data_IF_451773301521
#
_entry.id   IF_451773301521
#
_cell.length_a   1.000
_cell.length_b   1.000
_cell.length_c   1.000
_cell.angle_alpha   90.00
_cell.angle_beta   90.00
_cell.angle_gamma   90.00
#
_symmetry.space_group_name_H-M   'P 1'
#
loop_
_entity.id
_entity.type
_entity.pdbx_description
1 polymer ?
#
# COMPACT_ATOMS: atom_id res chain seq x y z
N UNK A 1 12.27 8.31 8.18
CA UNK A 1 12.52 9.43 7.33
C UNK A 1 11.63 9.50 6.40
N UNK A 2 10.45 8.81 6.31
CA UNK A 2 9.09 8.99 5.83
C UNK A 2 8.07 10.25 6.87
N UNK A 3 7.81 9.03 8.03
CA UNK A 3 7.40 9.81 8.67
C UNK A 3 7.62 11.06 9.94
N UNK A 4 9.15 11.11 9.98
CA UNK A 4 9.44 12.64 10.20
C UNK A 4 9.78 13.13 9.56
N UNK A 5 9.37 13.25 8.00
CA UNK A 5 8.99 14.61 7.38
C UNK A 5 7.74 14.39 7.02
N UNK A 6 6.65 14.14 7.59
CA UNK A 6 5.45 14.30 8.29
C UNK A 6 4.47 13.64 6.88
N UNK A 7 5.13 12.80 6.07
CA UNK A 7 4.47 12.17 5.26
C UNK A 7 3.90 10.38 5.82
N UNK A 8 3.54 9.60 5.09
CA UNK A 8 2.66 8.30 5.37
C UNK A 8 3.44 7.39 4.62
N UNK A 9 3.62 6.12 5.49
CA UNK A 9 4.42 5.06 4.74
C UNK A 9 3.43 3.91 4.50
N UNK A 10 3.87 3.49 3.50
CA UNK A 10 2.96 2.27 2.53
C UNK A 10 3.91 1.20 2.22
N UNK A 11 3.93 0.60 2.59
CA UNK A 11 4.52 -1.06 1.74
C UNK A 11 4.13 -1.29 0.05
N UNK A 12 4.87 -0.80 -0.76
CA UNK A 12 4.71 -1.20 -2.26
C UNK A 12 4.69 -2.38 -2.68
N UNK A 13 3.50 -3.13 -3.13
CA UNK A 13 3.69 -4.30 -4.04
C UNK A 13 4.75 -5.37 -3.39
N UNK A 14 3.92 -5.76 -1.90
CA UNK A 14 5.10 -6.41 -0.76
C UNK A 14 5.37 -7.73 -1.49
N UNK A 15 4.63 -8.69 -2.92
CA UNK A 15 5.14 -10.07 -3.33
C UNK A 15 6.12 -9.81 -4.46
N UNK A 16 5.65 -8.87 -4.95
CA UNK A 16 6.83 -8.32 -5.99
C UNK A 16 8.10 -8.90 -5.72
N UNK A 17 8.86 -8.72 -4.67
CA UNK A 17 9.95 -9.01 -3.98
C UNK A 17 10.09 -10.31 -3.51
N UNK A 18 9.20 -10.39 -3.25
CA UNK A 18 9.35 -11.80 -2.36
C UNK A 18 7.76 -13.25 -2.68
N UNK A 19 8.16 -13.47 -4.24
CA UNK A 19 7.48 -14.45 -4.99
C UNK A 19 7.11 -15.33 -4.21
N UNK A 20 6.66 -16.22 -3.56
CA UNK A 20 6.38 -17.80 -3.03
C UNK A 20 6.58 -17.89 -1.94
N UNK A 21 6.81 -16.52 -1.06
CA UNK A 21 6.77 -16.10 0.36
C UNK A 21 5.24 -16.31 1.12
N UNK A 22 5.02 -16.51 2.19
CA UNK A 22 3.84 -16.61 2.59
C UNK A 22 4.04 -15.50 3.94
N UNK A 23 3.46 -14.40 3.33
CA UNK A 23 3.41 -13.48 4.73
C UNK A 23 2.30 -13.41 5.68
N UNK A 24 2.59 -13.05 7.06
CA UNK A 24 1.35 -13.05 8.15
C UNK A 24 1.70 -11.53 8.71
N UNK A 25 0.86 -11.45 9.40
CA UNK A 25 0.38 -10.27 10.12
C UNK A 25 1.57 -9.95 11.05
N UNK A 26 2.02 -10.93 12.02
CA UNK A 26 3.90 -10.37 12.71
C UNK A 26 4.93 -10.25 11.85
N UNK A 27 4.87 -10.06 10.26
CA UNK A 27 6.09 -9.78 9.63
C UNK A 27 6.32 -8.24 9.80
N UNK A 28 4.77 -7.82 9.80
CA UNK A 28 4.43 -6.47 9.94
C UNK A 28 4.56 -5.80 11.09
N UNK A 29 4.70 -6.44 12.26
CA UNK A 29 4.18 -5.57 13.48
C UNK A 29 5.11 -4.41 14.05
N UNK A 30 6.92 -5.06 13.49
CA UNK A 30 7.67 -4.15 14.05
C UNK A 30 7.99 -3.09 12.99
N UNK A 31 7.25 -2.88 11.63
CA UNK A 31 7.16 -1.85 11.02
C UNK A 31 5.84 -1.43 11.22
N UNK A 32 4.73 -1.18 12.18
CA UNK A 32 3.58 -1.15 12.51
C UNK A 32 4.24 -0.60 13.91
N UNK A 33 4.97 -0.83 14.53
CA UNK A 33 5.29 0.32 15.29
C UNK A 33 6.39 1.14 14.76
N UNK A 34 6.96 0.73 14.05
CA UNK A 34 8.21 1.96 13.77
C UNK A 34 6.79 2.88 12.57
N UNK A 35 5.76 3.13 12.71
CA UNK A 35 5.20 4.11 12.00
C UNK A 35 4.50 3.43 10.75
N UNK A 36 4.33 2.30 9.84
CA UNK A 36 3.84 1.83 9.09
C UNK A 36 2.28 2.10 9.01
N UNK A 37 1.78 3.22 8.02
CA UNK A 37 0.37 3.23 7.86
C UNK A 37 -0.78 2.60 7.01
N UNK A 38 0.47 1.95 5.64
CA UNK A 38 -0.56 1.41 4.70
C UNK A 38 0.07 0.47 4.05
N UNK A 39 -0.94 -0.74 3.61
CA UNK A 39 -0.10 -1.76 2.20
C UNK A 39 -1.01 -2.00 1.13
N UNK A 40 0.12 -1.65 -0.13
CA UNK A 40 -0.74 -2.13 -1.32
C UNK A 40 -0.87 -3.57 -1.67
N UNK A 41 -2.45 -3.47 -2.03
CA UNK A 41 -2.69 -4.91 -2.24
C UNK A 41 -3.51 -4.82 -3.57
N UNK A 42 -4.10 -3.90 -4.38
CA UNK A 42 -4.52 -3.66 -5.48
C UNK A 42 -3.22 -3.47 -6.72
N UNK A 43 -2.48 -4.80 -7.31
CA UNK A 43 -1.32 -4.34 -7.94
C UNK A 43 -1.24 -5.48 -8.90
N UNK A 44 -0.74 -5.36 -10.17
CA UNK A 44 -0.10 -6.42 -11.49
C UNK A 44 -0.29 -8.16 -10.38
N UNK A 45 0.86 -7.63 -10.15
CA UNK A 45 1.75 -8.60 -9.28
C UNK A 45 1.77 -9.44 -8.58
N UNK A 46 0.17 -9.49 -7.95
CA UNK A 46 -0.42 -10.10 -6.41
C UNK A 46 -1.75 -10.52 -7.20
N UNK A 47 -1.15 -11.68 -7.72
CA UNK A 47 -2.84 -12.99 -7.42
C UNK A 47 -3.99 -12.88 -6.42
N UNK A 48 -5.18 -13.05 -6.74
CA UNK A 48 -6.60 -12.81 -5.99
C UNK A 48 -6.29 -13.84 -4.71
N UNK A 49 -5.21 -14.54 -4.41
CA UNK A 49 -5.37 -15.35 -3.24
C UNK A 49 -4.53 -13.79 -2.69
N UNK A 50 -2.92 -13.94 -2.78
CA UNK A 50 -2.00 -12.88 -2.36
C UNK A 50 -2.97 -11.65 -1.85
N UNK A 51 -3.91 -11.33 -2.82
CA UNK A 51 -4.54 -9.94 -2.20
C UNK A 51 -5.63 -10.08 -1.47
N UNK A 52 -6.11 -11.48 -1.07
CA UNK A 52 -7.00 -11.87 0.21
C UNK A 52 -6.07 -12.03 1.19
N UNK A 53 -4.92 -12.44 1.06
CA UNK A 53 -3.97 -12.22 2.38
C UNK A 53 -4.04 -10.99 2.95
N UNK A 54 -3.37 -10.03 2.23
CA UNK A 54 -2.79 -8.94 2.25
C UNK A 54 -3.79 -8.07 2.74
N UNK A 55 -5.49 -8.45 2.45
CA UNK A 55 -6.52 -7.33 2.88
C UNK A 55 -6.51 -7.87 4.24
N UNK A 56 -6.66 -9.44 5.04
CA UNK A 56 -6.48 -9.76 5.98
C UNK A 56 -5.88 -9.30 7.24
N UNK A 57 -4.33 -9.02 6.54
CA UNK A 57 -3.08 -8.98 6.90
C UNK A 57 -3.58 -6.91 7.46
N UNK A 58 -4.01 -6.19 6.66
CA UNK A 58 -4.59 -4.87 6.58
C UNK A 58 -5.48 -4.63 7.41
N UNK A 59 -6.28 -5.90 7.51
CA UNK A 59 -7.53 -5.50 8.51
C UNK A 59 -7.19 -5.61 9.82
N UNK A 60 -6.32 -6.76 10.51
CA UNK A 60 -5.97 -7.06 11.53
C UNK A 60 -4.59 -6.10 12.17
N UNK A 61 -3.92 -5.54 11.62
CA UNK A 61 -3.06 -4.49 11.65
C UNK A 61 -3.62 -2.89 12.07
N UNK A 62 -4.52 -2.90 11.31
CA UNK A 62 -5.68 -1.62 10.73
C UNK A 62 -5.22 -0.84 9.89
N UNK A 63 -4.21 -1.25 9.01
CA UNK A 63 -3.56 -0.58 7.73
C UNK A 63 -4.56 0.21 7.10
N UNK A 64 -3.89 0.64 6.22
CA UNK A 64 -4.83 1.73 4.92
C UNK A 64 -4.60 0.69 3.56
N UNK A 65 -5.76 0.72 2.95
CA UNK A 65 -5.01 -0.91 2.12
C UNK A 65 -5.18 0.26 0.66
N UNK A 66 -3.97 0.43 -0.52
CA UNK A 66 -3.93 1.10 -1.73
C UNK A 66 -3.88 0.10 -2.44
N UNK A 67 -4.16 0.84 -3.79
CA UNK A 67 -4.00 0.38 -5.41
C UNK A 67 -3.39 1.00 -6.03
N UNK A 68 -2.29 0.74 -6.93
CA UNK A 68 -1.96 1.31 -8.19
C UNK A 68 -1.52 0.72 -9.12
N UNK A 69 -0.85 1.68 -10.27
CA UNK A 69 -0.51 0.71 -11.51
C UNK A 69 0.52 0.35 -11.83
N UNK A 70 1.95 1.36 -10.70
CA UNK A 70 3.31 1.13 -10.91
C UNK A 70 3.64 1.19 -12.43
N UNK A 71 2.63 2.08 -13.17
CA UNK A 71 2.92 2.38 -15.07
C UNK A 71 4.94 3.00 -14.89
N UNK A 72 4.78 2.64 -15.67
CA UNK A 72 6.34 2.66 -17.12
C UNK A 72 6.58 3.47 -17.82
N UNK A 73 5.17 3.65 -18.44
CA UNK A 73 5.15 3.83 -19.72
C UNK A 73 5.42 2.66 -20.87
N UNK A 74 5.93 2.93 -21.59
CA UNK A 74 6.33 1.37 -22.93
C UNK A 74 7.32 0.23 -22.15
N UNK A 75 7.79 0.34 -20.55
CA UNK A 75 9.07 -0.05 -20.07
C UNK A 75 8.15 -1.66 -19.07
N UNK A 76 7.03 -1.21 -18.78
CA UNK A 76 6.37 -2.82 -18.06
C UNK A 76 5.11 -2.78 -19.34
N UNK A 77 4.32 -3.77 -18.72
CA UNK A 77 3.00 -3.99 -19.36
C UNK A 77 1.87 -3.35 -18.62
N UNK A 78 2.42 -2.67 -17.09
CA UNK A 78 1.39 -2.22 -16.50
C UNK A 78 0.30 -1.04 -16.95
N UNK A 79 -1.13 -0.92 -17.53
CA UNK A 79 -1.59 0.24 -17.82
C UNK A 79 -1.76 1.37 -16.63
N UNK A 80 -1.85 2.56 -17.15
CA UNK A 80 -1.89 3.62 -16.13
C UNK A 80 -2.98 3.76 -15.59
N UNK A 81 -3.53 3.49 -14.05
CA UNK A 81 -4.75 3.86 -13.45
C UNK A 81 -5.09 1.99 -13.56
N UNK A 82 -4.68 1.34 -14.14
CA UNK A 82 -4.92 -0.44 -13.89
C UNK A 82 -5.63 -1.01 -12.57
N UNK A 83 -5.11 -0.04 -11.53
CA UNK A 83 -5.62 -0.38 -10.05
C UNK A 83 -5.77 0.90 -9.14
N UNK A 84 -6.58 1.13 -8.92
CA UNK A 84 -6.61 2.65 -7.64
C UNK A 84 -7.08 2.68 -6.31
N UNK A 85 -6.30 3.57 -5.52
CA UNK A 85 -7.13 3.47 -4.41
C UNK A 85 -8.48 3.75 -4.18
N UNK A 86 -8.98 3.07 -3.26
CA UNK A 86 -10.73 3.82 -3.31
C UNK A 86 -10.71 4.77 -2.61
N UNK A 87 -11.93 6.06 -2.76
CA UNK A 87 -11.86 7.03 -2.04
C UNK A 87 -11.84 7.42 -0.53
N UNK A 88 -12.14 6.34 0.22
CA UNK A 88 -12.43 6.47 1.57
C UNK A 88 -11.05 5.81 2.01
N UNK A 89 -10.19 4.77 1.33
CA UNK A 89 -8.69 4.48 2.15
C UNK A 89 -7.70 6.11 1.80
N UNK A 90 -8.00 6.56 0.57
CA UNK A 90 -7.48 7.82 0.15
C UNK A 90 -7.35 8.72 1.41
N UNK A 91 -8.85 9.12 1.28
CA UNK A 91 -9.08 9.85 2.80
C UNK A 91 -8.80 9.63 4.09
N UNK A 92 -8.62 8.46 4.26
CA UNK A 92 -7.71 7.67 5.73
C UNK A 92 -6.68 7.75 5.76
N UNK A 93 -5.95 7.94 4.39
CA UNK A 93 -4.38 7.80 4.14
C UNK A 93 -3.92 9.49 4.28
N UNK A 94 -4.84 10.43 3.67
CA UNK A 94 -4.36 12.22 3.68
C UNK A 94 -4.36 12.25 5.45
N UNK A 95 -5.63 11.65 5.90
CA UNK A 95 -6.00 11.87 7.49
C UNK A 95 -4.47 12.18 8.29
N UNK A 96 -3.70 10.75 8.21
CA UNK A 96 -2.64 10.37 9.01
C UNK A 96 -1.08 11.26 8.46
N UNK A 97 -1.02 12.08 7.53
CA UNK A 97 0.13 13.16 7.74
C UNK A 97 -0.36 14.00 7.80
N UNK A 98 0.52 14.53 8.78
CA UNK A 98 1.13 15.84 9.61
C UNK A 98 1.21 17.52 8.73
N UNK A 99 2.44 16.88 7.38
CA UNK A 99 2.31 18.01 6.68
C UNK A 99 1.82 18.16 5.75
N UNK A 100 0.55 18.34 5.74
CA UNK A 100 -0.31 18.07 4.16
C UNK A 100 -0.20 19.24 3.24
N UNK A 101 0.19 19.12 2.35
CA UNK A 101 -0.64 19.67 0.81
C UNK A 101 -1.27 19.34 -0.05
N UNK A 102 -2.30 19.15 0.28
CA UNK A 102 -3.36 18.43 -0.95
C UNK A 102 -3.44 19.30 -2.06
N UNK A 103 -3.05 19.32 -3.65
CA UNK A 103 -3.17 19.90 -4.40
C UNK A 103 -4.86 19.71 -5.08
N UNK A 104 -6.28 19.73 -4.85
CA UNK A 104 -7.34 19.85 -5.48
C UNK A 104 -7.55 20.07 -6.90
N UNK A 105 -7.71 19.92 -7.75
CA UNK A 105 -8.11 20.24 -9.14
C UNK A 105 -9.40 20.51 -9.44
#
# INVERSE_FOLDING_TARGET
>A
MICAAGGVAVIAHPFASHRGQTLQAADFSDLVAAGLHGIEVDHRDQNPDERAMLRNIANELGLVVTGASDYHGNGKLNSLGEFQTAPDQWERLESLADQRRVVRA
#
